data_IF_560346268480
#
_entry.id   IF_560346268480
#
_cell.length_a   1.000
_cell.length_b   1.000
_cell.length_c   1.000
_cell.angle_alpha   90.00
_cell.angle_beta   90.00
_cell.angle_gamma   90.00
#
_symmetry.space_group_name_H-M   'P 1'
#
loop_
_entity.id
_entity.type
_entity.pdbx_description
1 polymer ?
#
# COMPACT_ATOMS: atom_id res chain seq x y z
N UNK A 1 51.63 4.67 -46.34
CA UNK A 1 50.79 5.78 -45.91
C UNK A 1 49.67 5.57 -45.27
N UNK A 2 49.43 5.16 -43.96
CA UNK A 2 48.64 4.53 -43.23
C UNK A 2 47.82 5.04 -42.07
N UNK A 3 46.35 5.39 -42.69
CA UNK A 3 45.39 6.16 -41.58
C UNK A 3 44.78 5.67 -40.46
N UNK A 4 45.12 6.61 -39.29
CA UNK A 4 44.58 5.84 -38.27
C UNK A 4 43.06 6.23 -37.70
N UNK A 5 42.34 5.87 -38.07
CA UNK A 5 41.13 6.11 -37.32
C UNK A 5 40.31 6.09 -36.06
N UNK A 6 40.26 6.83 -35.32
CA UNK A 6 40.30 6.76 -34.29
C UNK A 6 38.78 7.01 -34.00
N UNK A 7 38.43 5.44 -33.19
CA UNK A 7 37.20 5.60 -32.33
C UNK A 7 36.70 6.37 -31.30
N UNK A 8 36.04 7.10 -31.34
CA UNK A 8 36.03 7.96 -30.05
C UNK A 8 34.25 7.58 -29.30
N UNK A 9 35.12 5.84 -28.52
CA UNK A 9 33.85 5.86 -27.62
C UNK A 9 33.46 6.92 -26.55
N UNK A 10 31.99 7.20 -26.66
CA UNK A 10 30.99 7.77 -26.07
C UNK A 10 30.99 7.15 -25.37
N UNK A 11 30.92 6.88 -23.70
CA UNK A 11 31.09 6.98 -23.13
C UNK A 11 29.81 7.89 -22.28
N UNK A 12 27.98 7.62 -22.32
CA UNK A 12 27.32 8.27 -21.96
C UNK A 12 27.13 7.64 -20.36
N UNK A 13 27.67 8.59 -19.78
CA UNK A 13 27.50 8.48 -18.45
C UNK A 13 26.11 9.29 -18.18
N UNK A 14 24.99 7.80 -17.98
CA UNK A 14 23.68 8.32 -17.70
C UNK A 14 23.76 8.49 -15.87
N UNK A 15 24.02 9.67 -15.35
CA UNK A 15 23.33 9.26 -13.75
C UNK A 15 22.08 9.56 -14.01
N UNK A 16 21.82 8.42 -13.53
CA UNK A 16 20.63 8.04 -12.52
C UNK A 16 20.44 8.74 -11.29
N UNK A 17 19.37 9.91 -11.81
CA UNK A 17 18.86 10.92 -10.97
C UNK A 17 18.39 9.95 -10.00
N UNK A 18 18.62 9.80 -8.38
CA UNK A 18 17.85 8.79 -7.83
C UNK A 18 16.63 9.61 -7.30
N UNK A 19 15.63 9.67 -8.08
CA UNK A 19 14.33 10.81 -7.62
C UNK A 19 14.31 10.03 -6.34
N UNK A 20 14.09 10.69 -5.17
CA UNK A 20 13.82 10.75 -3.75
C UNK A 20 12.10 10.77 -4.17
N UNK A 21 11.48 9.71 -3.61
CA UNK A 21 9.82 9.77 -3.79
C UNK A 21 9.25 10.83 -2.56
N UNK A 22 10.01 11.29 -1.75
CA UNK A 22 9.87 12.46 -1.06
C UNK A 22 10.91 13.41 -1.04
N UNK A 23 11.28 14.62 -1.17
CA UNK A 23 12.52 15.26 -0.97
C UNK A 23 13.52 14.85 0.38
N UNK A 24 14.47 14.54 0.27
CA UNK A 24 15.55 13.97 1.48
C UNK A 24 14.92 12.88 1.65
N UNK A 25 14.72 12.31 1.50
CA UNK A 25 14.67 10.33 1.73
C UNK A 25 15.72 9.27 0.74
N UNK A 26 16.52 9.39 1.32
CA UNK A 26 17.30 7.70 0.84
C UNK A 26 17.65 6.82 1.69
N UNK A 27 17.12 5.51 0.77
CA UNK A 27 16.69 4.31 0.97
C UNK A 27 18.27 4.03 1.33
N UNK A 28 18.32 2.94 2.62
CA UNK A 28 19.18 2.54 3.54
C UNK A 28 19.43 0.97 2.64
N UNK A 29 20.65 0.60 2.55
CA UNK A 29 20.96 -0.85 2.06
C UNK A 29 20.70 -1.66 3.13
N UNK A 30 20.49 -1.43 4.47
CA UNK A 30 20.01 -2.27 5.02
C UNK A 30 18.48 -2.33 4.64
N UNK A 31 18.00 -1.73 4.26
CA UNK A 31 16.41 -1.77 4.01
C UNK A 31 15.81 -2.74 2.74
N UNK A 32 17.25 -2.08 2.09
CA UNK A 32 16.94 -3.39 0.59
C UNK A 32 17.11 -4.88 0.18
N UNK A 33 18.19 -5.19 1.95
CA UNK A 33 18.40 -6.45 2.42
C UNK A 33 17.07 -7.19 2.97
N UNK A 34 16.51 -6.38 3.81
CA UNK A 34 15.34 -6.70 4.84
C UNK A 34 14.12 -6.83 4.02
N UNK A 35 13.64 -6.06 2.19
CA UNK A 35 13.03 -6.28 1.47
C UNK A 35 13.22 -7.29 1.03
N UNK A 36 14.44 -7.83 0.36
CA UNK A 36 14.64 -8.98 -0.70
C UNK A 36 14.59 -9.98 -0.06
N UNK A 37 14.36 -10.33 1.52
CA UNK A 37 14.54 -11.63 2.60
C UNK A 37 13.08 -11.74 2.38
N UNK A 38 11.97 -10.52 2.87
CA UNK A 38 10.75 -10.96 3.49
C UNK A 38 10.34 -11.11 1.82
N UNK A 39 10.70 -10.44 0.65
CA UNK A 39 10.15 -11.27 -0.37
C UNK A 39 10.59 -12.24 -0.83
N UNK A 40 11.36 -13.06 -0.76
CA UNK A 40 11.84 -14.81 -0.96
C UNK A 40 11.22 -15.24 -0.09
N UNK A 41 10.92 -14.68 1.41
CA UNK A 41 9.56 -15.83 1.86
C UNK A 41 8.32 -16.17 1.84
N UNK A 42 7.85 -14.66 1.37
CA UNK A 42 6.46 -14.24 1.21
C UNK A 42 6.46 -15.25 -0.36
N UNK A 43 6.90 -15.17 -0.96
CA UNK A 43 7.07 -16.10 -2.48
C UNK A 43 6.47 -17.67 -1.89
N UNK A 44 7.28 -18.30 -1.69
CA UNK A 44 7.31 -19.38 -0.88
C UNK A 44 6.19 -19.81 -0.06
N UNK A 45 5.52 -19.05 0.34
CA UNK A 45 4.01 -18.61 1.51
C UNK A 45 3.28 -19.31 0.23
N UNK A 46 2.87 -18.04 -0.20
CA UNK A 46 1.97 -17.82 -1.49
C UNK A 46 1.66 -18.88 -2.65
N UNK A 47 2.80 -19.40 -3.32
CA UNK A 47 3.19 -20.56 -3.96
C UNK A 47 2.17 -21.66 -3.30
N UNK A 48 2.02 -21.69 -2.39
CA UNK A 48 1.79 -23.01 -1.04
C UNK A 48 0.30 -22.62 -1.01
N UNK A 49 -0.25 -21.39 -0.94
CA UNK A 49 -1.37 -20.82 -0.67
C UNK A 49 -2.65 -20.71 -1.50
N UNK A 50 -2.46 -20.81 -2.70
CA UNK A 50 -3.39 -20.71 -3.66
C UNK A 50 -4.29 -22.22 -3.54
N UNK A 51 -3.52 -23.31 -3.87
CA UNK A 51 -4.23 -24.34 -3.55
C UNK A 51 -5.06 -25.24 -2.00
N UNK A 52 -4.34 -24.21 -0.89
CA UNK A 52 -5.24 -24.65 0.28
C UNK A 52 -6.49 -23.78 0.10
N UNK A 53 -6.86 -22.39 -0.20
CA UNK A 53 -7.65 -21.75 -0.16
C UNK A 53 -8.72 -22.27 -1.22
N UNK A 54 -8.46 -22.75 -2.42
CA UNK A 54 -9.09 -23.32 -3.03
C UNK A 54 -9.69 -24.56 -2.61
N UNK A 55 -8.73 -25.20 -1.95
CA UNK A 55 -9.83 -26.91 -1.41
C UNK A 55 -10.46 -26.65 0.21
N UNK A 56 -9.92 -25.45 0.57
CA UNK A 56 -11.05 -25.05 2.07
C UNK A 56 -12.31 -24.26 1.23
N UNK A 57 -12.52 -23.89 0.20
CA UNK A 57 -13.85 -23.18 -0.34
C UNK A 57 -13.75 -21.76 0.69
N UNK A 58 -12.62 -21.37 1.28
CA UNK A 58 -12.55 -20.09 2.09
C UNK A 58 -12.15 -18.86 1.19
N UNK A 59 -11.67 -19.01 -0.09
CA UNK A 59 -12.14 -18.31 -1.71
C UNK A 59 -13.53 -17.95 -1.68
N UNK A 60 -14.49 -19.16 -2.53
CA UNK A 60 -15.99 -19.12 -2.50
C UNK A 60 -16.37 -18.24 -1.21
N UNK A 61 -16.37 -18.59 0.32
CA UNK A 61 -17.28 -18.14 1.33
C UNK A 61 -16.97 -16.34 1.39
N UNK A 62 -15.67 -15.92 1.01
CA UNK A 62 -15.58 -14.54 0.99
C UNK A 62 -16.39 -13.96 -0.41
N UNK A 63 -16.29 -14.74 -1.63
CA UNK A 63 -16.71 -14.56 -2.53
C UNK A 63 -17.91 -13.85 -2.17
N UNK A 64 -18.57 -14.84 -1.93
CA UNK A 64 -20.60 -15.28 -1.35
C UNK A 64 -20.79 -13.49 -1.30
N UNK A 65 -19.88 -12.70 -0.13
CA UNK A 65 -20.12 -11.51 1.14
C UNK A 65 -19.86 -10.75 -0.33
N UNK A 66 -18.90 -10.57 -1.02
CA UNK A 66 -18.65 -9.47 -2.24
C UNK A 66 -19.92 -9.85 -3.05
N UNK A 67 -20.51 -10.58 -3.35
CA UNK A 67 -21.89 -10.80 -4.13
C UNK A 67 -22.97 -10.05 -3.39
N UNK A 68 -23.30 -10.20 -2.04
CA UNK A 68 -23.91 -9.48 -1.40
C UNK A 68 -24.05 -8.09 -1.40
N UNK A 69 -22.55 -7.40 -1.27
CA UNK A 69 -22.39 -5.98 -1.83
C UNK A 69 -22.41 -5.58 -3.02
N UNK A 70 -22.16 -6.26 -3.82
CA UNK A 70 -22.27 -6.06 -5.28
C UNK A 70 -22.97 -7.26 -5.72
N UNK A 71 -23.82 -6.38 -5.81
CA UNK A 71 -25.60 -7.37 -7.20
C UNK A 71 -25.46 -7.27 -7.88
N UNK A 72 -23.55 -7.68 -8.58
CA UNK A 72 -23.55 -7.37 -9.59
C UNK A 72 -22.24 -7.75 -10.22
N UNK A 73 -21.84 -8.68 -10.66
CA UNK A 73 -20.43 -8.83 -11.27
C UNK A 73 -19.98 -10.44 -11.51
N UNK A 74 -19.36 -10.25 -12.34
CA UNK A 74 -18.91 -11.63 -13.52
C UNK A 74 -17.30 -12.11 -14.04
N UNK A 75 -17.57 -13.16 -14.48
CA UNK A 75 -16.27 -14.44 -14.33
C UNK A 75 -15.20 -13.72 -15.52
N UNK A 76 -14.45 -14.57 -14.94
CA UNK A 76 -13.32 -15.34 -15.77
C UNK A 76 -11.93 -14.96 -15.19
N UNK A 77 -11.42 -16.49 -15.16
CA UNK A 77 -10.76 -17.76 -15.44
C UNK A 77 -8.91 -17.69 -14.89
N UNK A 78 -8.70 -18.57 -14.47
CA UNK A 78 -7.52 -19.22 -13.74
C UNK A 78 -6.94 -19.03 -15.07
N UNK A 79 -5.39 -18.45 -14.95
CA UNK A 79 -4.17 -19.29 -15.55
C UNK A 79 -3.08 -19.31 -14.72
N UNK A 80 -2.10 -20.17 -13.87
CA UNK A 80 -1.18 -20.34 -13.31
C UNK A 80 -0.81 -19.08 -12.74
N UNK A 81 0.09 -19.31 -11.44
CA UNK A 81 1.20 -18.03 -10.80
C UNK A 81 1.71 -18.39 -11.71
N UNK A 82 2.12 -16.74 -12.30
CA UNK A 82 3.37 -16.27 -12.85
C UNK A 82 4.18 -15.17 -12.25
N UNK A 83 5.38 -15.79 -12.55
CA UNK A 83 5.89 -14.40 -11.74
C UNK A 83 6.01 -13.26 -12.75
N UNK A 84 5.49 -12.51 -11.61
CA UNK A 84 5.29 -11.12 -12.05
C UNK A 84 6.93 -10.26 -11.96
N UNK A 85 6.67 -9.11 -12.87
CA UNK A 85 7.64 -8.23 -12.62
C UNK A 85 7.20 -7.45 -12.98
N UNK A 86 7.79 -5.80 -13.13
CA UNK A 86 7.38 -4.56 -13.12
C UNK A 86 6.41 -4.01 -14.57
N UNK A 87 7.10 -5.06 -15.50
CA UNK A 87 6.81 -4.41 -16.84
C UNK A 87 5.73 -5.75 -17.09
N UNK A 88 5.61 -6.95 -16.53
CA UNK A 88 4.26 -7.60 -16.84
C UNK A 88 3.00 -6.55 -16.06
N UNK A 89 3.65 -6.30 -15.01
CA UNK A 89 2.10 -4.92 -14.07
C UNK A 89 1.69 -4.43 -15.16
N UNK A 90 2.99 -3.84 -15.14
CA UNK A 90 2.35 -2.68 -16.57
C UNK A 90 1.51 -2.76 -17.64
N UNK A 91 1.80 -3.85 -18.02
CA UNK A 91 1.09 -4.53 -19.18
C UNK A 91 -0.15 -5.30 -18.96
N UNK A 92 -0.46 -5.76 -17.66
CA UNK A 92 -1.76 -6.22 -17.18
C UNK A 92 -2.69 -5.15 -17.08
N UNK A 93 -4.01 -5.90 -17.77
CA UNK A 93 -5.24 -4.57 -17.46
C UNK A 93 -5.74 -5.48 -16.28
N UNK A 94 -6.06 -4.60 -15.14
CA UNK A 94 -6.92 -4.63 -14.22
C UNK A 94 -8.31 -4.25 -14.19
N UNK A 95 -8.92 -3.63 -14.97
CA UNK A 95 -10.29 -3.95 -15.75
C UNK A 95 -10.88 -5.25 -16.00
N UNK A 96 -11.62 -5.98 -14.98
CA UNK A 96 -12.44 -6.86 -15.02
C UNK A 96 -13.39 -6.56 -16.25
N UNK A 97 -13.60 -7.65 -17.45
CA UNK A 97 -14.56 -7.50 -18.47
C UNK A 97 -15.27 -7.80 -18.37
N UNK A 98 -16.30 -7.57 -17.20
CA UNK A 98 -17.47 -8.37 -16.43
C UNK A 98 -18.45 -7.10 -16.78
N UNK A 99 -19.35 -7.67 -17.78
CA UNK A 99 -20.38 -6.69 -17.74
C UNK A 99 -21.84 -7.41 -17.34
N UNK A 100 -22.99 -6.66 -17.16
CA UNK A 100 -24.10 -7.18 -16.94
C UNK A 100 -23.93 -8.43 -15.64
N UNK A 101 -23.61 -8.20 -14.97
CA UNK A 101 -23.06 -9.05 -13.32
C UNK A 101 -24.62 -8.92 -12.40
N UNK A 102 -25.28 -10.05 -12.07
CA UNK A 102 -26.46 -10.47 -11.40
C UNK A 102 -25.99 -10.95 -10.06
N UNK A 103 -26.70 -10.83 -9.11
CA UNK A 103 -27.48 -11.31 -7.46
C UNK A 103 -27.04 -12.94 -8.18
N UNK A 104 -27.78 -13.56 -9.19
CA UNK A 104 -27.18 -14.90 -9.49
C UNK A 104 -26.07 -15.11 -10.31
N UNK A 105 -25.57 -13.99 -10.06
CA UNK A 105 -23.77 -14.23 -10.63
C UNK A 105 -22.75 -15.06 -9.94
N UNK A 106 -22.35 -17.11 -10.97
CA UNK A 106 -21.34 -17.03 -10.10
C UNK A 106 -20.14 -16.55 -9.55
N UNK A 107 -19.82 -17.19 -8.42
CA UNK A 107 -18.91 -16.60 -7.07
C UNK A 107 -17.60 -16.53 -8.12
N UNK A 108 -17.16 -17.47 -8.25
CA UNK A 108 -15.85 -17.16 -9.17
C UNK A 108 -15.20 -15.84 -9.68
N UNK A 109 -15.57 -15.02 -10.21
CA UNK A 109 -15.92 -13.38 -10.81
C UNK A 109 -14.87 -12.74 -9.83
N UNK A 110 -14.65 -13.13 -8.54
CA UNK A 110 -13.27 -12.17 -7.46
C UNK A 110 -12.16 -13.56 -7.41
N UNK A 111 -12.36 -14.52 -7.76
CA UNK A 111 -10.68 -15.19 -7.37
C UNK A 111 -9.90 -14.84 -8.57
N UNK A 112 -9.01 -13.75 -7.91
CA UNK A 112 -7.90 -13.61 -9.13
C UNK A 112 -6.97 -14.44 -8.48
N UNK A 113 -5.98 -14.87 -8.82
CA UNK A 113 -4.94 -15.56 -8.15
C UNK A 113 -4.03 -14.71 -7.96
N UNK A 114 -4.37 -13.57 -7.97
CA UNK A 114 -3.68 -12.36 -7.64
C UNK A 114 -3.09 -11.62 -6.35
N UNK A 115 -2.64 -12.39 -5.95
CA UNK A 115 -2.44 -11.94 -4.23
C UNK A 115 -1.08 -11.09 -4.10
N UNK A 116 -1.54 -9.72 -3.59
CA UNK A 116 -0.67 -8.66 -3.30
C UNK A 116 0.21 -8.81 -1.96
N UNK A 117 1.13 -9.10 -1.80
CA UNK A 117 2.01 -8.85 -1.01
C UNK A 117 3.14 -7.81 -0.87
N UNK A 118 2.28 -6.37 -0.29
CA UNK A 118 3.13 -5.59 0.05
C UNK A 118 4.35 -5.27 0.59
N UNK A 119 5.51 -4.69 -0.42
CA UNK A 119 6.96 -4.81 0.38
C UNK A 119 6.73 -3.86 1.63
N UNK A 120 7.14 -4.89 2.69
CA UNK A 120 7.46 -3.79 4.20
C UNK A 120 7.64 -2.96 3.97
N UNK A 121 8.10 -2.31 3.84
CA UNK A 121 9.19 -0.89 3.18
C UNK A 121 8.19 0.15 2.33
N UNK A 122 7.55 -0.86 2.34
CA UNK A 122 5.80 0.35 1.37
C UNK A 122 6.00 1.33 2.54
N UNK A 123 6.99 2.87 1.99
CA UNK A 123 6.79 4.16 2.63
C UNK A 123 5.69 4.20 3.27
N UNK A 124 5.36 4.06 4.86
CA UNK A 124 4.32 4.87 5.26
C UNK A 124 3.89 6.45 4.74
N UNK A 125 5.16 6.77 4.12
CA UNK A 125 4.85 7.96 4.16
C UNK A 125 5.32 9.25 4.54
N UNK A 126 5.25 10.13 4.30
CA UNK A 126 5.36 11.72 5.34
C UNK A 126 3.78 12.14 6.02
N UNK A 127 3.04 10.94 5.35
CA UNK A 127 1.49 11.75 5.81
C UNK A 127 0.37 10.85 6.55
N UNK A 128 1.07 9.77 7.26
CA UNK A 128 0.13 8.90 8.38
C UNK A 128 -0.20 10.08 9.07
N UNK A 129 -1.53 9.78 9.47
CA UNK A 129 -2.73 10.04 10.78
C UNK A 129 -2.36 9.32 11.75
N UNK A 130 -2.32 9.16 13.06
CA UNK A 130 -2.23 8.54 14.10
C UNK A 130 -3.25 8.69 14.62
N UNK A 131 -4.57 7.97 15.23
CA UNK A 131 -5.86 8.18 15.88
C UNK A 131 -7.35 8.27 14.49
N UNK A 132 -6.77 7.88 13.25
CA UNK A 132 -8.36 7.38 12.73
C UNK A 132 -9.10 7.05 13.18
N UNK A 133 -10.26 7.48 12.57
CA UNK A 133 -11.42 7.32 12.61
C UNK A 133 -11.83 5.80 11.90
N UNK A 134 -12.55 4.42 12.70
CA UNK A 134 -13.06 3.71 12.48
C UNK A 134 -14.66 3.89 11.68
N UNK A 135 -14.61 3.58 10.37
CA UNK A 135 -15.63 4.32 9.49
C UNK A 135 -15.19 3.27 8.25
N UNK A 136 -16.36 2.97 7.45
CA UNK A 136 -16.22 2.78 6.25
C UNK A 136 -16.67 3.74 5.11
N UNK A 137 -17.32 5.10 5.78
CA UNK A 137 -17.35 5.91 4.38
C UNK A 137 -16.50 7.41 4.52
N UNK A 138 -15.59 7.26 4.01
CA UNK A 138 -14.26 8.61 4.19
C UNK A 138 -14.07 9.38 3.41
N UNK A 139 -15.34 9.43 2.40
CA UNK A 139 -15.50 10.63 1.48
C UNK A 139 -15.69 12.20 1.94
N UNK A 140 -16.39 12.02 3.06
CA UNK A 140 -17.15 13.51 3.57
C UNK A 140 -17.73 14.59 2.53
N UNK A 141 -16.96 15.67 2.61
CA UNK A 141 -17.83 16.65 1.40
C UNK A 141 -16.48 16.95 0.75
N UNK A 142 -15.53 15.55 -0.07
CA UNK A 142 -14.26 15.74 -0.71
C UNK A 142 -14.90 15.61 -2.47
N UNK A 143 -14.89 16.07 -3.54
CA UNK A 143 -15.26 16.27 -4.85
C UNK A 143 -14.50 14.98 -5.88
N UNK A 144 -14.87 14.22 -5.87
CA UNK A 144 -14.15 13.36 -6.85
C UNK A 144 -14.90 11.89 -7.33
N UNK A 145 -14.19 11.23 -8.17
CA UNK A 145 -14.81 9.78 -8.79
C UNK A 145 -14.91 8.93 -7.80
N UNK A 146 -16.22 8.84 -7.36
CA UNK A 146 -16.34 7.54 -6.19
C UNK A 146 -15.77 6.00 -6.85
N UNK A 147 -15.13 5.94 -5.30
CA UNK A 147 -14.46 4.73 -5.36
C UNK A 147 -14.81 3.46 -3.90
N UNK A 148 -14.98 2.08 -4.34
CA UNK A 148 -15.67 1.84 -3.69
C UNK A 148 -14.51 0.42 -3.16
N UNK A 149 -13.50 0.89 -2.03
CA UNK A 149 -12.81 -0.35 -2.35
C UNK A 149 -12.24 -1.05 -1.66
N UNK A 150 -12.46 -2.57 -1.21
CA UNK A 150 -12.30 -3.57 -1.30
C UNK A 150 -11.37 -5.19 -1.05
N UNK A 151 -10.54 -5.16 -0.01
CA UNK A 151 -9.67 -5.74 0.53
C UNK A 151 -9.76 -7.14 1.43
N UNK A 152 -9.18 -8.00 0.78
CA UNK A 152 -9.38 -9.21 1.60
C UNK A 152 -7.78 -9.60 2.25
N UNK A 153 -7.86 -9.88 3.30
CA UNK A 153 -6.13 -10.22 3.91
C UNK A 153 -6.36 -11.19 4.37
N UNK A 154 -5.21 -12.09 4.13
CA UNK A 154 -4.65 -13.53 4.40
C UNK A 154 -3.60 -13.51 5.16
N UNK A 155 -3.50 -14.33 5.90
CA UNK A 155 -1.98 -14.79 6.42
C UNK A 155 -0.87 -15.86 5.65
N UNK A 156 -0.12 -15.16 5.15
CA UNK A 156 1.03 -15.73 4.28
C UNK A 156 1.06 -16.92 4.91
N UNK A 157 1.56 -17.22 6.00
CA UNK A 157 2.14 -18.63 6.55
C UNK A 157 1.16 -19.68 6.62
N UNK A 158 -0.32 -19.51 7.07
CA UNK A 158 -1.06 -20.23 6.81
C UNK A 158 -2.22 -20.49 5.80
N UNK A 159 -1.92 -19.74 5.06
CA UNK A 159 -3.29 -19.36 3.72
C UNK A 159 -4.77 -19.28 4.24
N UNK A 160 -4.78 -18.68 5.64
CA UNK A 160 -6.22 -18.46 6.29
C UNK A 160 -6.69 -17.55 6.07
N UNK A 161 -7.83 -16.70 6.33
CA UNK A 161 -8.50 -15.10 6.26
C UNK A 161 -7.90 -14.44 7.63
N UNK A 162 -7.44 -13.62 7.63
CA UNK A 162 -7.00 -12.69 9.06
C UNK A 162 -8.12 -11.46 9.48
N UNK A 163 -9.24 -12.29 10.18
CA UNK A 163 -10.20 -11.98 10.68
C UNK A 163 -9.45 -10.75 12.06
N UNK A 164 -10.01 -10.06 12.38
CA UNK A 164 -9.80 -8.84 13.28
C UNK A 164 -8.62 -8.08 13.47
N UNK A 165 -8.06 -8.20 12.05
CA UNK A 165 -7.04 -6.88 11.52
C UNK A 165 -7.98 -5.66 11.38
N UNK A 166 -6.90 -4.99 11.60
CA UNK A 166 -7.35 -3.25 11.20
C UNK A 166 -7.18 -2.78 10.20
N UNK A 167 -7.86 -2.60 8.91
CA UNK A 167 -6.96 -1.72 7.48
C UNK A 167 -7.11 -0.65 8.09
N UNK A 168 -6.01 0.04 7.94
CA UNK A 168 -5.75 1.55 8.24
C UNK A 168 -5.51 1.77 6.88
N UNK A 169 -6.17 3.34 6.00
CA UNK A 169 -6.51 3.67 4.40
C UNK A 169 -6.19 5.30 4.39
N UNK A 170 -5.89 5.83 3.28
CA UNK A 170 -5.38 6.72 3.46
C UNK A 170 -5.15 7.17 1.90
N UNK A 171 -5.70 8.36 1.49
CA UNK A 171 -5.30 8.93 -0.46
C UNK A 171 -5.42 10.41 0.19
N UNK A 172 -4.71 11.05 -0.93
CA UNK A 172 -4.85 12.34 -1.04
C UNK A 172 -6.11 12.61 -2.24
N UNK A 173 -7.00 14.04 -1.82
CA UNK A 173 -7.80 14.32 -2.50
C UNK A 173 -7.72 14.54 -4.18
N UNK A 174 -8.80 14.66 -4.99
CA UNK A 174 -8.61 14.57 -6.12
C UNK A 174 -7.49 15.78 -6.71
N UNK A 175 -7.30 16.85 -6.12
CA UNK A 175 -5.99 17.56 -6.30
C UNK A 175 -4.83 17.59 -5.66
N UNK A 176 -4.38 16.22 -5.44
CA UNK A 176 -3.51 15.77 -4.31
C UNK A 176 -2.60 16.17 -3.27
N UNK A 177 -3.96 16.39 -2.30
CA UNK A 177 -3.75 16.97 -1.15
C UNK A 177 -4.18 15.86 -0.13
N UNK A 178 -3.66 15.87 1.25
CA UNK A 178 -3.85 14.87 1.73
C UNK A 178 -4.14 15.66 2.96
N UNK A 179 -5.37 15.39 3.39
CA UNK A 179 -5.97 16.02 4.91
C UNK A 179 -5.08 15.43 6.31
N UNK A 180 -5.85 16.11 7.27
CA UNK A 180 -4.83 15.80 8.86
C UNK A 180 -3.16 15.85 9.02
N UNK A 181 -2.76 16.89 7.44
CA UNK A 181 -1.76 17.24 7.94
C UNK A 181 -1.46 18.58 7.45
N UNK A 182 -0.39 19.75 7.81
CA UNK A 182 0.11 20.33 7.07
C UNK A 182 1.54 20.35 6.60
N UNK A 183 2.04 20.38 5.68
CA UNK A 183 2.98 20.60 5.32
C UNK A 183 3.73 21.01 3.79
N UNK A 184 4.61 21.48 3.93
CA UNK A 184 5.52 22.28 2.46
C UNK A 184 4.77 21.56 1.27
N UNK A 185 5.03 19.63 1.62
CA UNK A 185 5.33 19.13 0.54
C UNK A 185 4.05 18.57 0.06
N UNK A 186 3.28 18.38 0.86
CA UNK A 186 2.04 18.48 1.03
C UNK A 186 0.95 19.47 -0.32
N UNK A 187 1.35 20.10 -0.33
CA UNK A 187 1.35 21.70 -1.23
C UNK A 187 0.81 22.60 -0.17
N UNK A 188 0.06 22.27 1.07
CA UNK A 188 -0.71 23.05 1.81
C UNK A 188 0.33 23.51 3.15
N UNK A 189 1.39 24.30 3.65
CA UNK A 189 2.26 24.23 4.13
C UNK A 189 1.39 25.52 4.99
N UNK A 190 0.55 26.76 4.03
CA UNK A 190 0.39 27.44 5.11
C UNK A 190 -1.69 27.28 5.70
N UNK A 191 -1.74 26.19 5.27
CA UNK A 191 -3.38 25.84 5.48
C UNK A 191 -3.48 24.79 7.00
N UNK A 192 -3.31 25.29 7.96
CA UNK A 192 -3.25 24.64 9.25
C UNK A 192 -4.94 24.40 9.53
N UNK A 193 -6.08 24.84 8.64
CA UNK A 193 -7.27 24.45 9.29
C UNK A 193 -7.24 22.93 8.54
N UNK A 194 -6.18 22.45 7.61
CA UNK A 194 -5.96 21.09 7.18
C UNK A 194 -5.79 20.39 8.20
N UNK A 195 -4.99 20.34 9.42
CA UNK A 195 -4.89 19.63 10.76
C UNK A 195 -6.07 18.94 11.03
N UNK A 196 -7.43 19.49 10.94
CA UNK A 196 -8.77 19.22 11.37
C UNK A 196 -9.23 18.21 10.76
N UNK A 197 -9.18 18.35 9.31
CA UNK A 197 -9.93 17.64 8.42
C UNK A 197 -9.51 15.66 8.64
N UNK A 198 -10.54 15.40 8.04
CA UNK A 198 -10.48 13.86 8.22
C UNK A 198 -10.74 13.43 7.03
N UNK A 199 -11.35 13.61 6.32
CA UNK A 199 -11.67 12.79 5.05
C UNK A 199 -10.27 12.19 3.87
N UNK A 200 -10.66 11.06 3.87
CA UNK A 200 -10.23 10.32 2.94
C UNK A 200 -9.09 9.89 3.97
N UNK A 201 -9.43 9.41 5.27
CA UNK A 201 -8.96 8.67 6.10
C UNK A 201 -9.54 7.37 6.64
N UNK A 202 -9.35 6.77 7.43
CA UNK A 202 -9.97 6.06 8.09
C UNK A 202 -9.38 3.98 8.30
N UNK A 203 -9.72 3.56 9.47
CA UNK A 203 -9.52 2.52 9.78
C UNK A 203 -10.67 1.91 9.74
N UNK A 204 -11.18 -0.14 9.35
CA UNK A 204 -11.86 -0.40 9.56
C UNK A 204 -11.64 -1.87 9.69
N UNK A 205 -12.19 -2.81 10.34
CA UNK A 205 -11.71 -3.85 10.93
C UNK A 205 -12.09 -5.13 9.95
N UNK A 206 -11.33 -6.04 9.90
CA UNK A 206 -11.66 -7.09 9.41
C UNK A 206 -12.87 -8.10 9.40
N UNK A 207 -14.10 -8.65 8.65
CA UNK A 207 -14.49 -9.67 9.36
C UNK A 207 -14.09 -10.88 9.54
N UNK A 208 -14.95 -12.15 9.89
CA UNK A 208 -14.70 -13.69 9.80
C UNK A 208 -13.67 -14.34 8.26
N UNK A 209 -14.18 -13.49 7.19
CA UNK A 209 -13.19 -13.99 6.19
C UNK A 209 -12.05 -12.94 5.67
N UNK A 210 -11.71 -12.26 6.24
CA UNK A 210 -10.57 -11.31 6.12
C UNK A 210 -10.33 -9.86 5.43
N UNK A 211 -12.27 -9.64 5.76
CA UNK A 211 -12.50 -8.59 4.65
C UNK A 211 -12.86 -7.47 5.43
N UNK A 212 -12.37 -6.42 4.68
CA UNK A 212 -12.90 -4.92 5.13
C UNK A 212 -13.19 -3.52 3.47
N UNK A 213 -14.23 -2.79 3.82
CA UNK A 213 -13.99 -2.46 2.60
C UNK A 213 -14.45 -0.36 2.84
N UNK A 214 -13.91 0.63 2.19
CA UNK A 214 -14.26 1.28 2.19
C UNK A 214 -15.19 1.92 1.28
N UNK A 215 -15.42 3.49 1.76
CA UNK A 215 -15.93 3.84 0.36
C UNK A 215 -15.00 5.68 0.36
N UNK A 216 -14.44 5.72 -0.86
CA UNK A 216 -13.87 7.13 -0.89
C UNK A 216 -13.61 7.60 -2.28
N UNK A 217 -13.22 8.39 -2.77
CA UNK A 217 -12.91 8.83 -4.11
C UNK A 217 -11.42 8.16 -4.82
N UNK A 218 -11.74 8.12 -5.65
CA UNK A 218 -10.44 7.76 -6.70
C UNK A 218 -9.34 8.94 -6.62
N UNK A 219 -7.87 8.63 -6.14
CA UNK A 219 -6.92 9.35 -5.70
C UNK A 219 -6.58 10.00 -6.34
N UNK A 220 -5.93 11.66 -6.78
CA UNK A 220 -5.97 12.47 -7.25
C UNK A 220 -4.11 12.37 -7.23
N UNK A 221 -3.38 13.37 -7.91
CA UNK A 221 -1.67 12.98 -8.16
C UNK A 221 -0.91 14.03 -8.05
N UNK A 222 -0.18 13.86 -7.00
CA UNK A 222 1.02 15.07 -6.62
C UNK A 222 2.55 14.45 -7.05
N UNK A 223 3.51 15.29 -7.06
CA UNK A 223 4.38 15.38 -7.52
C UNK A 223 5.32 14.46 -7.17
N UNK A 224 6.19 13.88 -8.55
CA UNK A 224 6.65 12.51 -7.78
C UNK A 224 6.48 11.07 -7.46
N UNK A 225 5.15 11.21 -7.85
CA UNK A 225 4.29 9.81 -7.55
C UNK A 225 3.53 9.53 -8.41
N UNK A 226 3.19 8.18 -8.51
CA UNK A 226 2.37 7.82 -9.17
C UNK A 226 0.58 7.33 -8.46
N UNK A 227 -0.61 7.87 -8.97
CA UNK A 227 -1.60 7.42 -8.31
C UNK A 227 -1.43 6.12 -7.23
N UNK A 228 -2.07 6.79 -6.39
CA UNK A 228 -1.95 5.43 -5.10
C UNK A 228 -2.72 5.77 -3.73
N UNK A 229 -2.81 4.46 -3.07
CA UNK A 229 -3.54 4.70 -1.97
C UNK A 229 -2.62 3.93 -1.31
N UNK A 230 -2.00 4.24 0.44
CA UNK A 230 -1.76 4.05 1.88
C UNK A 230 -2.22 2.83 2.19
N UNK A 231 -1.86 1.82 2.79
CA UNK A 231 -2.01 0.74 3.44
C UNK A 231 -1.16 0.40 4.89
N UNK A 232 -2.53 0.57 6.00
CA UNK A 232 -1.09 -0.29 6.96
C UNK A 232 -2.27 -1.01 7.71
N UNK A 233 -1.91 -2.34 8.01
CA UNK A 233 -2.63 -3.59 8.34
C UNK A 233 -2.09 -3.66 10.16
N UNK A 234 -2.64 -3.30 11.12
CA UNK A 234 -2.60 -3.53 12.43
C UNK A 234 -3.17 -4.70 13.12
N UNK A 235 -2.42 -5.50 13.90
CA UNK A 235 -3.01 -6.94 14.47
C UNK A 235 -2.85 -6.32 16.22
N UNK A 236 -4.10 -7.18 16.95
CA UNK A 236 -4.09 -7.02 18.12
C UNK A 236 -4.48 -5.70 18.78
N UNK A 237 -4.67 -4.59 17.85
CA UNK A 237 -5.19 -3.22 18.27
C UNK A 237 -6.86 -3.03 18.91
N UNK A 238 -7.13 -2.41 19.70
CA UNK A 238 -8.09 -2.48 20.34
C UNK A 238 -9.09 -0.96 20.26
N UNK A 239 -9.96 -1.39 19.59
CA UNK A 239 -11.23 -0.36 19.76
C UNK A 239 -11.46 0.61 20.33
N UNK A 240 -11.36 1.89 20.46
CA UNK A 240 -11.23 2.64 21.73
C UNK A 240 -13.07 3.10 21.76
N UNK A 241 -13.46 3.95 22.72
CA UNK A 241 -15.00 4.36 22.87
C UNK A 241 -14.92 5.53 21.94
N UNK A 242 -14.09 6.41 22.07
CA UNK A 242 -13.68 7.62 20.78
C UNK A 242 -13.49 7.12 19.23
N UNK A 243 -14.00 6.03 19.07
CA UNK A 243 -13.56 5.32 17.60
C UNK A 243 -12.12 4.77 17.07
N UNK A 244 -11.28 5.10 17.76
CA UNK A 244 -9.95 5.02 17.40
C UNK A 244 -9.32 3.52 17.91
N UNK A 245 -8.20 3.06 17.38
CA UNK A 245 -7.66 1.80 17.95
C UNK A 245 -6.23 2.71 18.78
N UNK A 246 -6.23 1.28 19.58
CA UNK A 246 -5.10 1.68 20.18
C UNK A 246 -4.43 0.19 20.44
N UNK A 247 -2.74 0.02 21.13
CA UNK A 247 -2.18 -0.75 20.97
C UNK A 247 -1.77 -2.22 19.72
N UNK A 248 -1.67 -2.98 20.21
CA UNK A 248 -1.13 -4.23 18.99
C UNK A 248 -0.07 -3.36 18.23
N UNK A 249 0.43 -3.91 17.03
CA UNK A 249 1.82 -4.14 15.91
C UNK A 249 1.01 -3.94 15.10
N UNK A 250 1.72 -2.94 14.30
CA UNK A 250 1.65 -2.72 12.46
C UNK A 250 2.57 -4.27 11.44
N UNK A 251 1.95 -4.79 11.37
CA UNK A 251 2.61 -6.10 10.62
C UNK A 251 2.52 -5.88 9.17
N UNK A 252 1.60 -5.12 9.00
CA UNK A 252 1.69 -4.94 7.17
C UNK A 252 1.74 -2.96 6.57
N UNK A 253 2.36 -3.12 5.93
CA UNK A 253 2.62 -1.56 5.00
C UNK A 253 2.74 -1.27 3.70
N UNK A 254 2.32 -0.80 2.68
CA UNK A 254 2.27 -0.79 1.86
C UNK A 254 1.70 0.21 0.51
N UNK A 255 1.71 0.40 -0.29
CA UNK A 255 0.76 1.57 -1.61
C UNK A 255 0.25 0.16 -2.82
N UNK A 256 -0.62 0.94 -2.36
CA UNK A 256 -1.90 -0.06 -3.76
C UNK A 256 -2.15 1.47 -4.87
N UNK A 257 -2.09 0.48 -6.19
CA UNK A 257 -2.01 1.65 -7.32
C UNK A 257 -3.17 0.97 -8.20
N UNK A 258 -3.20 1.59 -9.42
CA UNK A 258 -4.53 1.35 -10.15
C UNK A 258 -3.89 1.07 -12.19
N UNK A 259 -4.35 0.87 -12.77
CA UNK A 259 -4.30 0.93 -14.33
C UNK A 259 -3.60 2.45 -14.90
N UNK A 260 -2.49 2.52 -15.52
CA UNK A 260 -1.97 3.79 -15.92
C UNK A 260 -3.32 4.79 -16.78
N UNK A 261 -3.92 3.46 -17.61
CA UNK A 261 -5.16 4.09 -18.41
C UNK A 261 -6.65 4.23 -17.64
N UNK A 262 -6.38 3.69 -16.43
CA UNK A 262 -7.93 4.19 -15.57
C UNK A 262 -7.02 5.54 -15.12
N UNK A 263 -5.88 6.00 -14.60
CA UNK A 263 -5.88 6.79 -14.57
C UNK A 263 -5.93 7.89 -14.94
N UNK A 264 -5.40 7.68 -16.64
CA UNK A 264 -5.51 8.92 -17.69
C UNK A 264 -7.08 8.99 -17.53
N UNK A 265 -7.97 8.23 -18.30
CA UNK A 265 -9.15 8.00 -17.75
C UNK A 265 -9.79 9.49 -16.43
N UNK A 266 -9.43 9.16 -15.25
CA UNK A 266 -9.90 9.93 -14.48
C UNK A 266 -9.32 11.02 -14.49
N UNK A 267 -8.28 11.55 -14.67
CA UNK A 267 -7.35 12.95 -14.44
C UNK A 267 -8.17 13.97 -15.42
N UNK A 268 -8.46 13.71 -16.49
CA UNK A 268 -9.34 13.98 -17.76
C UNK A 268 -10.67 14.87 -17.04
N UNK A 269 -10.88 14.21 -15.77
CA UNK A 269 -12.38 14.39 -15.81
C UNK A 269 -12.34 15.76 -14.08
N UNK A 270 -13.17 16.32 -14.20
CA UNK A 270 -13.67 17.30 -12.63
C UNK A 270 -13.59 16.97 -11.59
N UNK A 271 -12.79 17.19 -10.06
CA UNK A 271 -11.80 18.13 -10.33
C UNK A 271 -10.59 17.57 -11.04
N UNK A 272 -9.88 16.88 -10.88
CA UNK A 272 -8.51 16.39 -11.38
C UNK A 272 -7.87 17.23 -12.22
N UNK A 273 -8.20 17.33 -13.57
CA UNK A 273 -8.19 18.18 -14.97
C UNK A 273 -7.69 19.67 -14.00
N UNK A 274 -7.99 19.72 -12.71
CA UNK A 274 -7.67 21.39 -12.29
C UNK A 274 -6.14 20.90 -11.50
N UNK A 275 -5.60 19.85 -11.41
CA UNK A 275 -4.62 20.02 -11.02
C UNK A 275 -3.14 20.56 -12.08
N UNK A 276 -2.47 21.42 -11.93
CA UNK A 276 -1.20 21.70 -12.36
C UNK A 276 -0.25 20.95 -12.49
N UNK A 277 0.25 20.13 -11.49
CA UNK A 277 1.13 19.30 -11.05
C UNK A 277 1.32 18.05 -12.58
N UNK A 278 2.26 17.68 -12.96
CA UNK A 278 2.73 16.71 -14.09
C UNK A 278 2.50 15.57 -13.04
N UNK A 279 1.70 14.43 -13.84
CA UNK A 279 1.19 13.57 -13.86
C UNK A 279 2.60 12.28 -13.72
N UNK A 280 2.98 11.70 -12.41
CA UNK A 280 3.88 10.73 -12.05
C UNK A 280 3.62 9.15 -12.63
N UNK A 281 3.74 8.70 -14.10
CA UNK A 281 3.25 7.36 -14.64
C UNK A 281 4.00 6.44 -13.81
N UNK A 282 3.10 5.32 -13.54
CA UNK A 282 3.54 3.70 -12.72
C UNK A 282 4.45 3.48 -13.30
N UNK A 283 5.04 3.92 -14.53
CA UNK A 283 6.21 2.89 -15.22
C UNK A 283 7.67 3.22 -14.84
N UNK A 284 7.59 5.35 -13.77
CA UNK A 284 8.29 5.80 -13.09
C UNK A 284 8.52 6.36 -11.88
N UNK A 285 7.40 5.86 -11.26
CA UNK A 285 7.54 5.51 -10.05
C UNK A 285 8.17 4.58 -9.27
N UNK A 286 8.94 5.02 -8.19
CA UNK A 286 9.85 4.05 -7.93
C UNK A 286 9.17 3.53 -6.86
N UNK A 287 8.06 3.63 -5.77
CA UNK A 287 7.15 2.48 -5.32
C UNK A 287 6.58 1.79 -5.69
N UNK A 288 6.13 2.28 -7.35
CA UNK A 288 5.53 0.78 -8.16
C UNK A 288 7.00 -0.07 -8.31
N UNK A 289 7.72 0.19 -9.16
CA UNK A 289 8.83 -0.42 -9.09
C UNK A 289 9.30 -1.53 -8.13
N UNK A 290 9.26 -0.94 -6.95
CA UNK A 290 9.44 -1.65 -6.48
C UNK A 290 8.79 -2.86 -4.92
N UNK A 291 7.67 -2.38 -5.24
CA UNK A 291 5.99 -3.51 -5.02
C UNK A 291 6.27 -4.08 -6.13
N UNK A 292 6.36 -4.19 -7.36
CA UNK A 292 6.30 -4.92 -8.52
C UNK A 292 7.92 -5.88 -8.54
N UNK A 293 9.08 -5.28 -8.42
CA UNK A 293 9.93 -5.97 -8.64
C UNK A 293 10.35 -7.50 -8.29
N UNK A 294 10.88 -8.03 -9.11
CA UNK A 294 11.16 -9.69 -8.57
C UNK A 294 10.40 -10.42 -8.00
N UNK A 295 8.82 -9.85 -7.88
CA UNK A 295 7.48 -10.26 -6.81
C UNK A 295 6.40 -10.88 -7.42
N UNK A 296 6.07 -12.05 -6.58
CA UNK A 296 5.09 -12.35 -7.37
C UNK A 296 3.64 -11.60 -6.76
N UNK A 297 3.54 -10.42 -6.64
CA UNK A 297 3.15 -9.10 -6.19
C UNK A 297 2.23 -8.61 -7.15
N UNK A 298 1.10 -7.86 -7.25
CA UNK A 298 0.60 -7.34 -7.92
C UNK A 298 -0.38 -6.26 -6.78
N UNK A 299 0.22 -4.90 -7.23
CA UNK A 299 -0.41 -4.18 -6.02
C UNK A 299 -1.58 -3.18 -6.73
N UNK A 300 -1.69 -3.05 -7.51
CA UNK A 300 -2.80 -2.72 -8.51
C UNK A 300 -3.89 -3.16 -8.45
N UNK A 301 -5.08 -2.72 -8.17
CA UNK A 301 -6.22 -3.07 -7.72
C UNK A 301 -6.87 -3.84 -8.91
N UNK A 302 -7.70 -4.72 -9.35
CA UNK A 302 -8.63 -5.15 -10.14
C UNK A 302 -9.87 -4.07 -10.19
N UNK A 303 -10.38 -3.73 -11.00
CA UNK A 303 -11.57 -3.05 -10.79
C UNK A 303 -12.51 -3.08 -11.64
N UNK A 304 -14.03 -2.65 -11.69
CA UNK A 304 -15.22 -2.27 -12.88
C UNK A 304 -15.76 -1.05 -12.19
N UNK A 305 -16.48 -0.63 -13.62
CA UNK A 305 -17.40 0.33 -13.57
C UNK A 305 -18.50 0.01 -12.75
N UNK A 306 -19.18 0.90 -11.96
CA UNK A 306 -20.53 0.77 -11.41
C UNK A 306 -21.43 1.43 -12.19
N UNK A 307 -21.36 1.91 -13.45
CA UNK A 307 -22.34 1.89 -14.98
C UNK A 307 -21.17 2.08 -15.63
N UNK A 308 -21.25 1.22 -16.36
CA UNK A 308 -20.27 0.91 -17.92
C UNK A 308 -20.72 1.40 -18.74
N UNK A 309 -21.99 2.82 -18.96
CA UNK A 309 -22.21 3.63 -19.99
C UNK A 309 -21.65 4.58 -19.16
N UNK A 310 -21.30 4.92 -17.96
CA UNK A 310 -20.48 6.47 -17.93
C UNK A 310 -19.75 6.63 -17.47
N UNK A 311 -19.01 5.52 -17.58
CA UNK A 311 -17.70 5.29 -17.30
C UNK A 311 -16.77 5.55 -16.09
N UNK A 312 -15.85 6.14 -15.62
CA UNK A 312 -15.16 6.60 -14.73
C UNK A 312 -16.48 7.69 -13.51
N UNK A 313 -16.82 8.60 -14.26
CA UNK A 313 -18.17 9.40 -13.81
C UNK A 313 -19.21 8.25 -13.00
N UNK A 314 -19.56 6.85 -13.56
CA UNK A 314 -20.20 6.50 -13.16
C UNK A 314 -19.92 5.72 -11.53
N UNK A 315 -18.53 5.70 -11.37
CA UNK A 315 -18.28 5.60 -10.15
C UNK A 315 -17.40 4.02 -10.41
N UNK A 316 -16.75 3.39 -9.17
CA UNK A 316 -15.79 2.74 -9.65
C UNK A 316 -15.95 1.05 -8.55
N UNK A 317 -15.94 0.16 -8.39
CA UNK A 317 -15.70 -0.76 -7.86
C UNK A 317 -13.98 -1.26 -7.81
N UNK A 318 -13.05 -1.36 -6.76
CA UNK A 318 -12.12 -1.71 -6.71
C UNK A 318 -11.94 -3.07 -5.61
N UNK A 319 -10.92 -4.33 -6.03
CA UNK A 319 -10.81 -5.30 -5.26
C UNK A 319 -9.38 -5.69 -5.37
N UNK A 320 -9.12 -6.20 -4.29
CA UNK A 320 -7.87 -7.62 -4.34
C UNK A 320 -7.83 -8.20 -3.18
N UNK A 321 -6.49 -8.95 -3.09
CA UNK A 321 -6.12 -10.08 -1.74
C UNK A 321 -5.13 -9.51 -1.34
N UNK A 322 -4.24 -9.11 -0.28
CA UNK A 322 -3.30 -8.63 0.39
C UNK A 322 -2.70 -9.55 1.56
N UNK A 323 -1.46 -9.80 0.98
CA UNK A 323 -1.18 -11.09 2.27
C UNK A 323 -0.21 -10.49 2.96
N UNK A 324 -0.29 -10.98 4.17
CA UNK A 324 0.40 -10.29 5.71
C UNK A 324 1.13 -11.53 6.40
N UNK A 325 2.45 -11.43 6.97
CA UNK A 325 2.99 -12.00 7.57
C UNK A 325 2.80 -11.53 8.57
N UNK A 326 1.92 -12.21 9.79
CA UNK A 326 1.47 -11.49 10.76
C UNK A 326 2.44 -11.97 12.29
N UNK A 327 3.52 -12.00 11.44
CA UNK A 327 5.00 -12.34 12.65
C UNK A 327 5.91 -11.49 12.58
N UNK A 328 5.95 -10.63 11.51
CA UNK A 328 6.11 -8.82 11.42
C UNK A 328 5.42 -7.82 12.80
N UNK A 329 6.28 -7.04 12.70
CA UNK A 329 6.13 -5.50 13.59
C UNK A 329 6.83 -4.97 13.41
N UNK A 330 6.17 -3.25 12.69
CA UNK A 330 7.18 -1.96 11.86
C UNK A 330 6.70 -1.33 13.22
N UNK A 331 7.62 -0.48 13.22
CA UNK A 331 7.87 0.62 13.80
C UNK A 331 7.63 1.67 12.91
N UNK A 332 6.69 2.17 13.00
CA UNK A 332 6.08 3.86 12.33
C UNK A 332 5.84 4.80 13.00
N UNK A 333 6.11 6.14 12.23
CA UNK A 333 6.24 7.39 12.42
C UNK A 333 5.06 8.20 11.85
N UNK A 334 4.53 8.61 12.23
CA UNK A 334 3.20 9.69 11.88
C UNK A 334 3.56 11.06 11.90
N UNK A 335 2.99 11.78 11.00
CA UNK A 335 2.80 12.91 10.54
C UNK A 335 1.91 14.25 11.48
N UNK A 336 0.88 13.78 12.15
CA UNK A 336 -0.17 14.60 12.99
C UNK A 336 -0.67 13.04 14.04
N UNK A 337 -1.04 13.74 15.14
CA UNK A 337 -2.22 13.02 15.71
C UNK A 337 -3.73 13.40 15.97
N UNK A 338 -4.84 13.09 15.22
CA UNK A 338 -5.78 13.47 15.59
C UNK A 338 -6.30 13.13 17.15
N UNK A 339 -6.87 14.12 17.97
CA UNK A 339 -7.20 14.04 19.07
C UNK A 339 -8.79 14.30 18.98
N UNK A 340 -9.46 14.29 20.18
CA UNK A 340 -10.81 14.44 20.32
C UNK A 340 -10.96 15.81 20.26
N UNK A 341 -9.63 17.03 20.27
CA UNK A 341 -9.37 18.67 20.33
C UNK A 341 -8.96 18.90 18.54
N UNK A 342 -9.64 18.27 17.56
CA UNK A 342 -8.47 17.88 16.61
C UNK A 342 -7.28 17.77 16.43
N UNK A 343 -6.79 17.93 15.27
CA UNK A 343 -5.39 17.41 14.75
C UNK A 343 -4.48 18.25 15.50
N UNK A 344 -3.10 17.46 15.68
CA UNK A 344 -1.84 17.82 16.08
C UNK A 344 -0.55 17.34 15.73
N UNK A 345 -0.08 18.43 14.96
CA UNK A 345 1.03 18.08 14.10
C UNK A 345 2.59 17.45 14.95
N UNK A 346 2.98 16.27 14.69
CA UNK A 346 4.11 16.04 15.47
C UNK A 346 5.47 16.88 14.94
N UNK A 347 6.14 17.62 15.78
CA UNK A 347 6.80 18.23 15.78
C UNK A 347 8.05 17.70 15.39
N UNK A 348 8.16 16.05 16.00
CA UNK A 348 9.33 15.52 15.78
C UNK A 348 9.24 14.62 14.50
N UNK A 349 8.45 14.99 13.87
CA UNK A 349 8.20 13.79 12.14
C UNK A 349 9.31 15.28 11.31
N UNK A 350 9.81 15.45 11.63
CA UNK A 350 11.40 16.04 10.72
C UNK A 350 11.32 15.82 9.67
N UNK A 351 10.28 16.03 8.72
CA UNK A 351 10.38 15.67 7.30
C UNK A 351 11.07 14.26 6.64
N UNK A 352 10.92 13.18 7.31
CA UNK A 352 12.05 12.24 6.97
C UNK A 352 10.42 11.08 7.32
N UNK A 353 10.73 10.49 6.12
CA UNK A 353 9.97 9.29 5.76
C UNK A 353 10.64 8.17 6.91
N UNK A 354 9.79 6.94 7.19
CA UNK A 354 10.13 6.14 8.05
C UNK A 354 11.84 5.37 8.39
N UNK A 355 11.73 5.70 9.90
CA UNK A 355 12.94 4.26 9.71
C UNK A 355 12.73 3.29 9.47
N UNK A 356 13.86 2.65 9.51
CA UNK A 356 14.25 1.37 9.25
C UNK A 356 13.40 0.60 10.39
N UNK A 357 13.04 -0.49 9.99
CA UNK A 357 12.08 -1.95 10.80
C UNK A 357 13.92 -2.14 11.65
N UNK A 358 13.83 -1.62 12.74
CA UNK A 358 14.52 -2.18 13.91
C UNK A 358 14.12 -3.45 14.10
N UNK A 359 14.33 -4.63 13.68
CA UNK A 359 13.85 -6.01 13.50
C UNK A 359 15.21 -6.68 14.06
N UNK A 360 15.75 -6.37 15.13
CA UNK A 360 16.76 -7.23 15.68
C UNK A 360 16.06 -7.56 16.77
N UNK A 361 15.79 -9.34 17.09
CA UNK A 361 14.66 -9.61 17.73
C UNK A 361 15.79 -9.61 19.56
N UNK A 362 15.66 -8.63 20.23
CA UNK A 362 16.24 -8.14 21.89
C UNK A 362 16.25 -9.75 22.79
N UNK A 363 17.22 -10.42 22.19
CA UNK A 363 17.10 -11.65 22.74
C UNK A 363 18.60 -11.99 23.28
N UNK A 364 20.12 -11.13 23.19
CA UNK A 364 21.06 -12.12 24.10
C UNK A 364 21.20 -11.50 25.55
N UNK A 365 21.41 -12.72 26.38
CA UNK A 365 20.95 -12.15 27.75
C UNK A 365 23.12 -11.51 27.95
N UNK A 366 22.41 -10.44 28.81
CA UNK A 366 23.91 -10.05 29.18
C UNK A 366 24.84 -10.72 30.24
N UNK A 367 25.67 -11.62 30.37
CA UNK A 367 26.23 -12.34 31.32
C UNK A 367 27.41 -12.40 30.51
N UNK A 368 28.18 -11.42 30.84
CA UNK A 368 29.65 -11.72 31.05
C UNK A 368 30.56 -11.43 32.67
N UNK A 369 30.56 -12.05 33.28
CA UNK A 369 31.35 -11.73 34.58
C UNK A 369 32.96 -11.45 34.25
N UNK A 370 32.94 -10.04 34.76
CA UNK A 370 33.93 -9.49 34.48
C UNK A 370 35.11 -9.86 35.76
N UNK A 371 36.08 -10.40 35.20
CA UNK A 371 37.28 -11.49 36.12
C UNK A 371 38.47 -11.64 35.40
N UNK A 372 39.37 -10.83 35.39
CA UNK A 372 41.00 -11.06 34.76
C UNK A 372 42.06 -10.19 35.53
N UNK A 373 42.74 -11.04 36.43
CA UNK A 373 43.65 -10.25 37.21
C UNK A 373 44.94 -10.20 36.47
N UNK A 374 45.50 -9.06 36.47
CA UNK A 374 46.41 -8.36 36.11
C UNK A 374 47.94 -8.87 36.68
N UNK A 375 49.17 -9.95 35.35
CA UNK A 375 50.04 -10.34 36.10
C UNK A 375 51.16 -9.18 35.37
N UNK A 376 51.83 -8.57 36.02
CA UNK A 376 52.85 -7.87 35.32
C UNK A 376 54.46 -8.77 35.77
N UNK A 377 55.08 -8.50 34.73
CA UNK A 377 56.28 -9.62 34.98
C UNK A 377 57.46 -8.69 35.63
N UNK A 378 57.98 -8.67 37.17
CA UNK A 378 59.03 -8.55 37.09
C UNK A 378 60.72 -8.69 36.67
N UNK A 379 61.43 -8.37 36.64
CA UNK A 379 63.02 -8.45 35.89
C UNK A 379 63.41 -8.46 37.35
N UNK A 380 64.50 -9.72 37.32
CA UNK A 380 65.99 -9.67 37.49
C UNK A 380 66.28 -11.13 36.30
#
# INVERSE_FOLDING_TARGET
MVAFSSVIKLVALVLAVETNAHPGHEEHITDRAVKRSFLANSRRSLEGCAAHLEARGTLKTAEHRRKAFLNNLRKKALDGLQRRDTDVVLNTSHHSSLTGITVDSDSSVFLTNDTCILSPEGEIGPFWVKGELNREDIVDDEPGVLNYMHAQFIDISTCEPLPDLWWDVWNCNSTGVYTGVQDSSNGNGDDASNLNKTALRGIQKTDEYGIASFRTIFPGHYSGRATHVHVVGHLNATLLENGTISGGSVSHIGQLFFDQDLISEVEVTYPYNTSTVDITLNSVDRVFASETEDSYSDPVFNYVYLDDSAGVEGGLFSWLTIGVDTTAAYDTSYAALLTASGGVANSNSGGLGGGAPSGVPSGVPSGVPSGAPSSTPSTT
#
